data_IF_806447195379
#
_entry.id   IF_806447195379
#
_cell.length_a   1.000
_cell.length_b   1.000
_cell.length_c   1.000
_cell.angle_alpha   90.00
_cell.angle_beta   90.00
_cell.angle_gamma   90.00
#
_symmetry.space_group_name_H-M   'P 1'
#
loop_
_entity.id
_entity.type
_entity.pdbx_description
1 polymer ?
#
# COMPACT_ATOMS: atom_id res chain seq x y z
N UNK A 1 7.59 -29.47 10.11
CA UNK A 1 8.68 -28.06 10.03
C UNK A 1 8.91 -27.18 9.08
N UNK A 2 8.99 -27.67 7.56
CA UNK A 2 8.96 -26.61 6.39
C UNK A 2 7.63 -25.72 6.48
N UNK A 3 6.66 -25.86 6.75
CA UNK A 3 5.09 -25.17 6.96
C UNK A 3 5.26 -23.97 7.51
N UNK A 4 6.02 -24.25 8.89
CA UNK A 4 5.99 -23.10 9.59
C UNK A 4 7.18 -21.89 9.56
N UNK A 5 7.98 -22.38 9.06
CA UNK A 5 8.71 -21.50 8.11
C UNK A 5 8.16 -20.80 7.14
N UNK A 6 7.71 -21.26 6.03
CA UNK A 6 6.99 -20.26 5.17
C UNK A 6 6.01 -19.30 5.53
N UNK A 7 5.06 -19.55 6.46
CA UNK A 7 4.69 -18.60 7.42
C UNK A 7 5.24 -17.45 8.12
N UNK A 8 5.62 -17.84 8.40
CA UNK A 8 6.92 -16.39 9.02
C UNK A 8 7.19 -15.82 8.09
N UNK A 9 8.35 -16.54 6.93
CA UNK A 9 8.65 -15.32 5.65
C UNK A 9 7.51 -15.15 5.40
N UNK A 10 6.50 -15.13 5.30
CA UNK A 10 5.19 -14.74 4.39
C UNK A 10 4.80 -13.70 5.28
N UNK A 11 4.47 -13.52 6.31
CA UNK A 11 4.14 -12.20 7.68
C UNK A 11 5.58 -11.21 7.26
N UNK A 12 6.44 -11.57 7.42
CA UNK A 12 8.01 -10.72 7.65
C UNK A 12 7.97 -9.78 6.04
N UNK A 13 7.70 -11.20 4.92
CA UNK A 13 8.26 -10.24 3.71
C UNK A 13 6.58 -9.22 3.78
N UNK A 14 5.05 -9.13 3.93
CA UNK A 14 4.07 -7.77 3.98
C UNK A 14 4.53 -7.01 5.09
N UNK A 15 5.14 -7.59 5.99
CA UNK A 15 5.83 -6.36 7.32
C UNK A 15 6.49 -5.26 6.75
N UNK A 16 7.78 -5.91 6.50
CA UNK A 16 8.45 -5.00 5.50
C UNK A 16 7.99 -4.56 4.24
N UNK A 17 7.11 -4.88 2.94
CA UNK A 17 6.31 -4.47 2.17
C UNK A 17 5.67 -3.09 2.59
N UNK A 18 4.60 -3.10 3.82
CA UNK A 18 4.26 -2.25 4.25
C UNK A 18 4.98 -0.68 4.86
N UNK A 19 6.16 -0.96 5.36
CA UNK A 19 7.19 -0.30 6.03
C UNK A 19 7.55 0.30 5.04
N UNK A 20 7.95 -0.12 3.39
CA UNK A 20 8.34 0.40 2.26
C UNK A 20 7.70 1.23 1.90
N UNK A 21 6.40 0.87 1.61
CA UNK A 21 4.64 1.98 1.21
C UNK A 21 5.24 2.80 1.52
N UNK A 22 5.21 2.95 3.17
CA UNK A 22 5.00 4.19 3.90
C UNK A 22 6.08 5.22 3.80
N UNK A 23 7.21 4.38 3.76
CA UNK A 23 8.33 4.89 3.58
C UNK A 23 8.20 5.68 2.05
N UNK A 24 7.93 5.33 1.09
CA UNK A 24 7.43 5.67 -0.48
C UNK A 24 6.90 7.04 0.12
N UNK A 25 5.86 6.96 0.48
CA UNK A 25 4.88 7.73 0.35
C UNK A 25 5.24 8.97 1.21
N UNK A 26 5.74 8.87 1.91
CA UNK A 26 6.92 9.81 2.98
C UNK A 26 8.19 10.57 2.28
N UNK A 27 8.58 9.71 1.84
CA UNK A 27 9.75 10.28 1.14
C UNK A 27 10.38 10.99 -0.51
N UNK A 28 8.67 10.18 -1.32
CA UNK A 28 8.69 10.58 -2.53
C UNK A 28 8.25 12.27 -2.95
N UNK A 29 9.53 13.05 -3.59
CA UNK A 29 9.33 14.42 -3.69
C UNK A 29 8.40 14.34 -4.36
N UNK A 30 7.86 15.56 -4.67
CA UNK A 30 6.45 16.10 -5.89
C UNK A 30 6.87 16.15 -7.04
N UNK A 31 8.36 15.62 -7.74
CA UNK A 31 8.46 15.54 -8.62
C UNK A 31 8.94 14.56 -9.53
N UNK A 32 8.87 13.48 -8.53
CA UNK A 32 9.23 12.20 -8.48
C UNK A 32 7.95 11.51 -8.95
N UNK A 33 8.06 10.51 -9.71
CA UNK A 33 6.91 9.72 -10.63
C UNK A 33 6.49 8.58 -9.59
N UNK A 34 5.18 9.19 -9.40
CA UNK A 34 4.18 8.52 -8.59
C UNK A 34 2.67 8.98 -8.99
N UNK A 35 1.99 7.94 -8.32
CA UNK A 35 0.38 8.60 -8.31
C UNK A 35 0.44 9.23 -7.07
N UNK A 36 -0.38 10.32 -7.49
CA UNK A 36 -0.76 11.71 -6.50
C UNK A 36 -2.29 11.65 -6.54
N UNK A 37 -2.92 11.12 -5.76
CA UNK A 37 -4.48 10.94 -5.39
C UNK A 37 -5.03 11.54 -3.87
N UNK A 38 -5.91 12.73 -4.26
CA UNK A 38 -6.86 12.92 -3.35
C UNK A 38 -7.83 12.37 -2.88
N UNK A 39 -7.66 11.96 -2.04
CA UNK A 39 -9.00 11.02 -1.05
C UNK A 39 -10.92 11.26 -1.25
N UNK A 40 -11.37 11.07 -0.93
CA UNK A 40 -12.86 11.59 -1.19
C UNK A 40 -13.68 10.92 0.54
N UNK A 41 -14.75 11.79 0.54
CA UNK A 41 -15.50 11.31 1.23
C UNK A 41 -16.40 10.11 1.65
N UNK A 42 -16.33 9.90 0.31
CA UNK A 42 -17.32 8.31 0.33
C UNK A 42 -16.19 6.94 0.32
N UNK A 43 -14.89 7.60 0.72
CA UNK A 43 -13.62 6.31 0.38
C UNK A 43 -13.54 6.46 2.29
N UNK A 44 -13.72 6.80 2.99
CA UNK A 44 -13.22 7.15 4.39
C UNK A 44 -13.78 5.46 5.16
N UNK A 45 -14.21 4.81 4.77
CA UNK A 45 -14.42 3.50 5.34
C UNK A 45 -14.22 2.42 4.24
N UNK A 46 -13.55 2.58 3.18
CA UNK A 46 -13.53 1.81 1.93
C UNK A 46 -12.26 1.85 1.09
N UNK A 47 -10.88 1.04 1.90
CA UNK A 47 -9.94 1.26 1.19
C UNK A 47 -9.91 0.37 0.13
N UNK A 48 -10.58 -0.65 -0.17
CA UNK A 48 -10.97 -1.35 -1.57
C UNK A 48 -11.44 -0.50 -3.15
N UNK A 49 -12.31 0.55 -2.65
CA UNK A 49 -12.50 1.76 -3.31
C UNK A 49 -12.01 2.67 -4.04
N UNK A 50 -10.83 3.33 -3.19
CA UNK A 50 -9.65 3.71 -3.66
C UNK A 50 -8.66 3.19 -4.09
N UNK A 51 -8.42 1.68 -3.86
CA UNK A 51 -7.34 0.73 -4.68
C UNK A 51 -8.01 0.51 -6.49
N UNK A 52 -9.40 0.36 -6.01
CA UNK A 52 -10.15 0.29 -7.52
C UNK A 52 -10.13 1.27 -8.52
N UNK A 53 -10.16 2.56 -7.62
CA UNK A 53 -9.69 3.68 -8.45
C UNK A 53 -8.58 4.11 -9.32
N UNK A 54 -7.58 3.53 -8.25
CA UNK A 54 -6.37 4.29 -8.43
C UNK A 54 -5.46 2.84 -9.41
N UNK A 55 -6.17 1.65 -9.29
CA UNK A 55 -4.83 0.22 -9.59
C UNK A 55 -5.84 -0.54 -10.37
N UNK A 56 -7.03 -0.25 -10.16
CA UNK A 56 -8.39 -0.98 -11.04
C UNK A 56 -8.17 -2.65 -10.40
N UNK A 57 -7.49 -2.93 -9.23
CA UNK A 57 -7.38 -4.15 -8.64
C UNK A 57 -7.20 -3.52 -7.13
N UNK A 58 -8.87 -3.99 -6.25
CA UNK A 58 -9.19 -4.37 -4.92
C UNK A 58 -8.54 -4.56 -4.16
N UNK A 59 -7.65 -5.79 -4.14
CA UNK A 59 -7.26 -6.32 -3.80
C UNK A 59 -5.46 -5.60 -3.03
N UNK A 60 -5.50 -4.70 -3.49
CA UNK A 60 -4.14 -3.66 -3.39
C UNK A 60 -5.09 -3.01 -2.47
N UNK A 61 -6.09 -2.48 -1.16
CA UNK A 61 -6.08 -2.03 -0.36
C UNK A 61 -5.25 -2.25 0.73
N UNK A 62 -4.21 -3.22 1.19
CA UNK A 62 -3.12 -2.65 1.76
C UNK A 62 -2.36 -1.75 1.30
N UNK A 63 -1.64 -1.06 -0.17
CA UNK A 63 -1.12 -0.51 -0.29
C UNK A 63 -1.95 1.17 0.17
N UNK A 64 -2.97 1.22 0.24
CA UNK A 64 -4.12 2.58 0.51
C UNK A 64 -3.35 2.60 2.01
N UNK A 65 -3.63 1.51 2.59
CA UNK A 65 -3.57 1.74 4.34
C UNK A 65 -2.08 2.12 4.41
N UNK A 66 -0.84 1.51 3.80
CA UNK A 66 0.25 1.81 3.92
C UNK A 66 0.85 3.58 3.84
N UNK A 67 0.46 3.72 2.33
CA UNK A 67 0.65 5.29 2.48
C UNK A 67 0.03 6.03 3.01
N UNK A 68 -0.85 5.84 3.12
CA UNK A 68 -1.98 6.59 4.62
C UNK A 68 -1.59 6.77 5.87
N UNK A 69 -0.82 5.84 5.99
CA UNK A 69 0.19 5.63 7.52
C UNK A 69 -0.94 5.41 8.26
N UNK A 70 -1.93 4.68 8.04
CA UNK A 70 -2.84 3.92 8.78
C UNK A 70 -2.21 2.52 9.47
N UNK A 71 -2.82 2.57 10.74
CA UNK A 71 -2.37 1.38 11.79
C UNK A 71 -3.45 0.25 11.81
N UNK A 72 -4.34 0.37 11.29
CA UNK A 72 -5.56 -0.34 11.37
C UNK A 72 -6.64 -0.28 10.17
N UNK A 73 -7.15 -1.64 9.59
CA UNK A 73 -8.37 -1.35 8.54
C UNK A 73 -9.54 -0.26 8.82
N UNK A 74 -10.13 -0.42 10.67
CA UNK A 74 -11.19 0.48 11.16
C UNK A 74 -10.73 1.61 10.94
N UNK A 75 -9.55 1.98 10.96
CA UNK A 75 -9.08 3.66 11.29
C UNK A 75 -9.34 4.45 9.82
N UNK A 76 -10.52 5.08 10.41
CA UNK A 76 -11.09 6.16 9.17
C UNK A 76 -9.95 6.58 8.26
N UNK A 77 -10.13 6.37 6.87
CA UNK A 77 -9.32 7.30 5.91
C UNK A 77 -9.65 8.86 6.03
N UNK A 78 -8.89 9.50 6.44
CA UNK A 78 -9.22 11.42 6.44
C UNK A 78 -8.79 11.55 5.06
N UNK A 79 -9.48 13.17 4.58
CA UNK A 79 -9.33 13.46 3.44
C UNK A 79 -7.78 13.77 3.75
N UNK A 80 -7.17 13.50 2.48
CA UNK A 80 -5.57 13.44 2.44
C UNK A 80 -5.01 13.32 0.70
N UNK A 81 -4.30 13.97 0.67
CA UNK A 81 -3.05 13.47 -0.69
C UNK A 81 -2.29 11.98 -0.26
N UNK A 82 -2.86 11.00 -1.19
CA UNK A 82 -1.86 9.97 -1.20
C UNK A 82 -1.10 10.23 -2.37
N UNK A 83 0.26 9.46 -1.84
CA UNK A 83 1.32 9.13 -2.84
C UNK A 83 1.95 7.74 -2.58
N UNK A 84 1.37 7.27 -4.03
CA UNK A 84 1.15 5.85 -4.49
C UNK A 84 2.38 5.70 -5.15
N UNK A 85 2.79 4.74 -5.17
CA UNK A 85 3.49 3.97 -6.44
C UNK A 85 2.89 3.33 -7.64
N UNK A 86 3.58 3.57 -8.64
CA UNK A 86 2.81 3.27 -10.13
C UNK A 86 2.66 2.09 -9.77
N UNK A 87 1.91 0.98 -11.12
CA UNK A 87 1.84 -0.39 -10.73
C UNK A 87 3.06 -1.06 -10.85
N UNK A 88 3.80 -0.50 -11.70
CA UNK A 88 5.07 -1.18 -12.42
C UNK A 88 6.07 -0.69 -11.17
N UNK A 89 6.64 0.23 -10.40
CA UNK A 89 7.32 0.00 -8.99
C UNK A 89 6.51 -0.83 -8.06
N UNK A 90 5.23 -1.17 -7.70
CA UNK A 90 4.87 -1.79 -7.12
C UNK A 90 4.96 -2.74 -7.16
N UNK A 91 4.67 -3.43 -8.50
CA UNK A 91 5.50 -4.97 -8.90
C UNK A 91 6.89 -5.24 -8.57
N UNK A 92 7.48 -4.04 -8.84
CA UNK A 92 9.26 -4.21 -8.65
C UNK A 92 9.14 -4.07 -7.32
N UNK A 93 8.50 -3.71 -6.23
CA UNK A 93 9.36 -3.63 -4.68
C UNK A 93 8.65 -5.62 -4.16
N UNK A 94 7.16 -5.75 -4.93
CA UNK A 94 7.28 -6.70 -4.08
C UNK A 94 7.95 -8.31 -4.54
N UNK A 95 8.60 -7.89 -6.03
CA UNK A 95 8.87 -8.93 -6.32
C UNK A 95 10.57 -8.98 -5.31
N UNK A 96 11.19 -8.00 -5.21
CA UNK A 96 11.85 -7.79 -4.71
C UNK A 96 12.05 -7.95 -2.87
N UNK A 97 10.91 -8.23 -2.04
CA UNK A 97 10.49 -8.78 -1.03
C UNK A 97 10.10 -10.17 -0.95
N UNK A 98 9.88 -10.80 -2.35
CA UNK A 98 9.67 -11.92 -1.90
C UNK A 98 7.86 -12.12 -2.00
N UNK A 99 7.16 -10.65 -2.22
CA UNK A 99 5.66 -10.89 -1.81
C UNK A 99 4.92 -11.89 -3.12
N UNK A 100 5.65 -11.95 -4.15
CA UNK A 100 4.82 -12.43 -5.59
C UNK A 100 5.92 -12.91 -6.26
#
# INVERSE_FOLDING_TARGET
MMVQVAWWLFMLNHALLFRRLRQFATETPSWATAIRYYTKPDERFDLTLVARRVYNLPNEWPVIMASAGLQSVDEPLNEQLLVLPTLAQLQTLKRELGVI
#
